data_IF_865411529348
#
_entry.id   IF_865411529348
#
_cell.length_a   1.000
_cell.length_b   1.000
_cell.length_c   1.000
_cell.angle_alpha   90.00
_cell.angle_beta   90.00
_cell.angle_gamma   90.00
#
_symmetry.space_group_name_H-M   'P 1'
#
loop_
_entity.id
_entity.type
_entity.pdbx_description
1 polymer ?
#
# COMPACT_ATOMS: atom_id res chain seq x y z
N UNK A 1 -16.55 0.50 -6.45
CA UNK A 1 -14.53 0.03 -6.47
C UNK A 1 -14.17 1.30 -5.97
N UNK A 2 -13.30 1.14 -5.07
CA UNK A 2 -12.04 2.16 -4.81
C UNK A 2 -10.87 1.30 -5.39
N UNK A 3 -10.17 2.72 -6.21
CA UNK A 3 -8.54 2.47 -6.79
C UNK A 3 -7.81 3.31 -6.06
N UNK A 4 -6.68 2.56 -5.22
CA UNK A 4 -5.99 3.61 -4.30
C UNK A 4 -4.36 3.29 -4.18
N UNK A 5 -3.56 4.27 -4.65
CA UNK A 5 -2.14 4.42 -5.01
C UNK A 5 -1.72 3.92 -3.45
N UNK A 6 -0.48 2.92 -3.54
CA UNK A 6 0.47 2.28 -2.47
C UNK A 6 1.78 2.44 -2.99
N UNK A 7 2.32 2.75 -1.42
CA UNK A 7 4.01 2.87 -1.68
C UNK A 7 4.49 1.40 -1.16
N UNK A 8 5.00 0.59 -2.53
CA UNK A 8 5.47 -0.84 -2.64
C UNK A 8 6.76 -0.63 -1.66
N UNK A 9 7.47 0.02 -2.28
CA UNK A 9 8.75 0.49 -1.10
C UNK A 9 8.74 -0.29 0.21
N UNK A 10 7.34 0.17 0.44
CA UNK A 10 7.38 -0.01 2.33
C UNK A 10 7.14 -1.46 2.45
N UNK A 11 7.04 -2.63 1.75
CA UNK A 11 6.74 -4.12 1.52
C UNK A 11 5.18 -4.37 2.28
N UNK A 12 5.52 -5.16 3.33
CA UNK A 12 4.89 -5.55 3.88
C UNK A 12 4.61 -5.10 5.84
N UNK A 13 5.62 -4.20 6.09
CA UNK A 13 5.56 -3.12 6.86
C UNK A 13 4.28 -2.45 6.84
N UNK A 14 3.28 -2.72 8.20
CA UNK A 14 2.06 -2.04 7.84
C UNK A 14 2.29 -0.16 8.51
N UNK A 15 2.96 0.51 8.04
CA UNK A 15 3.02 1.69 8.08
C UNK A 15 2.74 2.76 7.06
N UNK A 16 2.42 3.92 7.86
CA UNK A 16 2.14 5.19 7.26
C UNK A 16 3.33 6.36 7.35
N UNK A 17 3.61 7.10 6.72
CA UNK A 17 4.32 8.59 7.10
C UNK A 17 3.05 9.24 7.28
N UNK A 18 3.73 10.29 8.43
CA UNK A 18 3.13 10.71 9.48
C UNK A 18 2.22 12.09 8.74
N UNK A 19 1.46 12.15 8.81
CA UNK A 19 0.40 13.49 8.29
C UNK A 19 1.40 14.86 8.28
N UNK A 20 1.74 15.52 7.21
CA UNK A 20 2.11 16.53 7.44
C UNK A 20 1.31 17.87 6.58
N UNK A 21 0.96 18.96 7.49
CA UNK A 21 -0.26 19.76 6.38
C UNK A 21 0.50 20.61 5.30
N UNK A 22 2.18 20.74 5.60
CA UNK A 22 2.97 21.58 5.13
C UNK A 22 3.56 20.54 3.77
N UNK A 23 3.21 19.22 3.16
CA UNK A 23 4.15 18.48 2.68
C UNK A 23 3.47 18.94 1.09
N UNK A 24 4.71 19.22 0.06
CA UNK A 24 4.75 19.59 -0.98
C UNK A 24 5.78 18.16 -1.65
N UNK A 25 5.40 17.59 -2.91
CA UNK A 25 5.66 17.06 -3.39
C UNK A 25 7.16 17.16 -3.81
N UNK A 26 8.19 16.89 -3.84
CA UNK A 26 8.58 15.43 -3.83
C UNK A 26 8.98 15.34 -1.85
N UNK A 27 9.02 16.25 -1.18
CA UNK A 27 9.13 16.44 0.40
C UNK A 27 10.65 15.76 0.59
N UNK A 28 10.80 15.69 1.73
CA UNK A 28 11.80 15.14 2.47
C UNK A 28 12.89 14.04 1.84
N UNK A 29 12.29 13.22 0.90
CA UNK A 29 12.47 11.67 0.33
C UNK A 29 11.88 11.30 -0.76
N UNK A 30 12.28 11.38 -1.82
CA UNK A 30 11.47 10.80 -2.96
C UNK A 30 10.35 9.64 -3.09
N UNK A 31 10.73 8.56 -1.77
CA UNK A 31 9.68 7.55 -1.13
C UNK A 31 8.89 7.87 0.17
N UNK A 32 9.16 9.03 0.84
CA UNK A 32 9.22 9.73 2.32
C UNK A 32 7.46 10.02 2.26
N UNK A 33 6.32 9.05 1.60
CA UNK A 33 5.08 10.03 1.48
C UNK A 33 4.01 8.45 1.60
N UNK A 34 3.27 8.96 2.45
CA UNK A 34 2.08 8.04 1.55
C UNK A 34 1.71 6.72 2.90
N UNK A 35 1.64 5.73 2.00
CA UNK A 35 0.94 4.32 3.10
C UNK A 35 1.51 3.13 2.30
N UNK A 36 2.23 1.97 3.18
CA UNK A 36 2.59 0.55 2.54
C UNK A 36 0.92 -0.19 2.11
N UNK A 37 1.33 -1.13 1.16
CA UNK A 37 -0.12 -1.59 0.66
C UNK A 37 -0.50 -2.59 1.67
N UNK A 38 0.22 -2.84 2.84
CA UNK A 38 -0.47 -3.37 3.87
C UNK A 38 -1.10 -2.22 5.02
N UNK A 39 -0.07 -1.30 5.24
CA UNK A 39 -1.67 -0.25 6.01
C UNK A 39 -2.63 -0.02 5.32
N UNK A 40 -2.89 0.32 4.10
CA UNK A 40 -3.82 0.46 3.17
C UNK A 40 -4.90 -0.13 3.07
N UNK A 41 -4.33 -1.97 3.30
CA UNK A 41 -5.00 -3.38 3.16
C UNK A 41 -6.00 -3.47 4.82
N UNK A 42 -5.09 -2.84 5.73
CA UNK A 42 -5.91 -2.91 6.66
C UNK A 42 -6.96 -1.81 6.93
N UNK A 43 -6.45 -0.52 5.96
CA UNK A 43 -7.74 0.14 6.86
C UNK A 43 -8.96 0.28 5.63
N UNK A 44 -8.85 -0.62 4.47
CA UNK A 44 -9.67 -1.01 3.30
C UNK A 44 -10.70 -2.07 4.19
N UNK A 45 -10.07 -3.28 5.00
CA UNK A 45 -10.57 -4.31 5.43
C UNK A 45 -11.60 -3.95 6.76
N UNK A 46 -11.13 -2.68 7.75
CA UNK A 46 -11.98 -2.53 8.68
C UNK A 46 -12.89 -1.03 8.19
N UNK A 47 -13.11 -1.15 7.12
CA UNK A 47 -13.99 0.22 6.29
C UNK A 47 -14.68 -1.37 5.26
N UNK A 48 -14.69 -2.13 5.11
CA UNK A 48 -15.90 -3.46 5.00
C UNK A 48 -15.49 -3.61 3.48
N UNK A 49 -13.94 -3.80 3.50
CA UNK A 49 -13.74 -3.62 1.86
C UNK A 49 -12.50 -5.16 1.52
N UNK A 50 -12.49 -5.41 0.44
CA UNK A 50 -11.78 -6.45 0.22
C UNK A 50 -10.18 -5.89 -0.93
N UNK A 51 -9.27 -6.55 -1.01
CA UNK A 51 -8.42 -6.19 -2.05
C UNK A 51 -8.82 -7.34 -2.55
N UNK A 52 -9.31 -7.20 -4.68
CA UNK A 52 -9.03 -8.00 -5.12
C UNK A 52 -8.61 -7.73 -6.61
N UNK A 53 -7.63 -7.12 -6.76
CA UNK A 53 -6.37 -6.75 -7.88
C UNK A 53 -5.63 -5.38 -7.78
N UNK A 54 -4.32 -5.99 -8.56
CA UNK A 54 -3.45 -5.05 -8.09
C UNK A 54 -3.07 -4.66 -10.04
N UNK A 55 -2.17 -3.88 -10.61
CA UNK A 55 -1.40 -3.39 -11.26
C UNK A 55 -0.46 -5.08 -10.69
N UNK A 56 0.64 -4.94 -12.50
CA UNK A 56 1.84 -5.98 -12.28
C UNK A 56 2.83 -5.45 -11.13
N UNK A 57 2.98 -3.87 -10.67
CA UNK A 57 4.14 -4.00 -10.07
C UNK A 57 3.70 -3.89 -8.47
N UNK A 58 2.12 -4.09 -7.93
CA UNK A 58 1.68 -3.51 -7.11
C UNK A 58 1.03 -2.33 -6.37
N UNK A 59 1.79 -1.63 -7.00
CA UNK A 59 1.17 -0.35 -6.67
C UNK A 59 -0.43 0.26 -6.48
N UNK A 60 -1.17 -0.24 -7.45
CA UNK A 60 -2.31 0.38 -7.88
C UNK A 60 -3.36 -0.51 -7.22
N UNK A 61 -4.37 -0.25 -5.65
CA UNK A 61 -5.21 -1.67 -5.17
C UNK A 61 -6.37 -1.75 -5.29
N UNK A 62 -7.41 -2.07 -6.06
CA UNK A 62 -8.43 -2.09 -6.41
C UNK A 62 -9.27 -2.54 -5.14
N UNK A 63 -9.73 -2.13 -4.96
CA UNK A 63 -11.03 -2.50 -3.54
C UNK A 63 -12.41 -2.67 -3.84
N UNK A 64 -12.98 -3.85 -3.30
CA UNK A 64 -14.75 -4.12 -3.86
C UNK A 64 -15.32 -3.98 -2.77
N UNK A 65 -16.69 -3.52 -2.28
CA UNK A 65 -16.92 -3.70 -0.93
C UNK A 65 -17.31 -4.83 -0.92
N UNK A 66 -17.56 -5.55 0.33
CA UNK A 66 -17.79 -6.99 0.53
C UNK A 66 -18.94 -7.42 0.83
N UNK A 67 -19.96 -6.48 0.19
CA UNK A 67 -21.61 -6.86 -0.23
C UNK A 67 -22.11 -7.02 -1.70
N UNK A 68 -20.63 -6.93 -2.29
CA UNK A 68 -20.26 -6.99 -4.02
C UNK A 68 -19.91 -8.40 -4.28
N UNK A 69 -20.47 -9.03 -4.91
CA UNK A 69 -19.90 -10.13 -6.30
C UNK A 69 -18.63 -10.72 -4.89
N UNK A 70 -19.06 -10.77 -3.85
CA UNK A 70 -18.32 -11.78 -2.58
C UNK A 70 -17.56 -12.88 -3.47
N UNK A 71 -18.39 -13.70 -3.80
CA UNK A 71 -18.19 -15.38 -4.00
C UNK A 71 -17.48 -14.69 -5.83
N UNK A 72 -17.95 -14.35 -6.54
CA UNK A 72 -17.53 -14.49 -7.66
C UNK A 72 -16.01 -13.58 -8.13
N UNK A 73 -15.58 -12.61 -6.97
CA UNK A 73 -14.82 -12.01 -6.97
C UNK A 73 -13.93 -12.14 -5.77
N UNK A 74 -13.10 -13.15 -5.08
CA UNK A 74 -12.51 -13.39 -4.01
C UNK A 74 -11.52 -12.47 -3.63
N UNK A 75 -11.37 -12.28 -2.84
CA UNK A 75 -10.00 -11.43 -1.96
C UNK A 75 -8.76 -11.91 -1.96
N UNK A 76 -7.89 -11.07 -2.32
CA UNK A 76 -6.55 -11.54 -2.82
C UNK A 76 -5.70 -10.91 -1.34
N UNK A 77 -4.13 -11.77 -1.50
CA UNK A 77 -3.43 -11.36 -0.17
C UNK A 77 -2.99 -10.61 -1.16
N UNK A 78 -1.95 -9.68 0.07
CA UNK A 78 -1.27 -8.13 -0.41
C UNK A 78 0.06 -8.38 -0.76
N UNK A 79 0.76 -10.34 0.03
CA UNK A 79 2.00 -10.81 -0.22
C UNK A 79 2.25 -10.78 -1.69
N UNK A 80 0.97 -11.48 -2.11
CA UNK A 80 0.76 -12.23 -3.56
C UNK A 80 1.33 -10.78 -4.77
N UNK A 81 0.97 -10.08 -4.45
CA UNK A 81 0.70 -8.98 -5.10
C UNK A 81 2.52 -8.08 -5.22
N UNK A 82 3.46 -8.14 -4.54
CA UNK A 82 4.86 -7.46 -3.93
C UNK A 82 5.46 -8.66 -4.86
N UNK A 83 5.14 -9.73 -5.71
CA UNK A 83 6.29 -10.53 -6.62
C UNK A 83 6.94 -9.74 -7.83
N UNK A 84 6.94 -9.12 -8.22
CA UNK A 84 7.81 -8.27 -9.83
C UNK A 84 9.05 -7.99 -9.41
N UNK A 85 9.65 -8.26 -10.23
CA UNK A 85 11.29 -8.06 -9.78
C UNK A 85 12.12 -6.62 -9.79
N UNK A 86 10.97 -5.79 -10.15
CA UNK A 86 11.32 -4.27 -10.40
C UNK A 86 10.65 -3.98 -9.18
N UNK A 87 9.21 -4.38 -8.38
CA UNK A 87 8.46 -4.36 -7.15
C UNK A 87 9.97 -4.73 -6.02
N UNK A 88 10.62 -5.90 -6.14
CA UNK A 88 11.40 -6.74 -4.82
C UNK A 88 12.63 -5.68 -5.05
N UNK A 89 13.19 -5.08 -6.04
CA UNK A 89 14.25 -4.35 -6.30
C UNK A 89 14.24 -2.84 -5.70
N UNK A 90 12.42 -2.16 -5.84
CA UNK A 90 12.67 -1.42 -4.64
C UNK A 90 12.88 -0.80 -3.22
N UNK A 91 12.38 -2.42 -2.78
CA UNK A 91 12.75 -2.62 -1.25
C UNK A 91 13.81 -1.96 -1.04
N UNK A 92 15.02 -1.94 -1.37
CA UNK A 92 16.08 -1.25 -1.04
C UNK A 92 15.72 -0.14 -0.49
N UNK A 93 14.95 0.44 -1.26
CA UNK A 93 15.50 2.31 -1.48
C UNK A 93 14.66 2.51 0.14
N UNK A 94 13.70 1.95 0.72
CA UNK A 94 13.66 1.68 2.17
C UNK A 94 14.52 1.69 3.07
N UNK A 95 15.83 1.54 3.12
CA UNK A 95 17.02 1.47 3.43
C UNK A 95 17.53 3.10 4.03
N UNK A 96 16.88 3.94 3.08
CA UNK A 96 17.82 4.91 3.42
C UNK A 96 16.74 5.82 4.15
N UNK A 97 16.07 5.46 5.06
CA UNK A 97 14.49 6.39 5.62
C UNK A 97 14.30 4.93 6.84
N UNK A 98 14.37 3.92 6.79
CA UNK A 98 14.01 3.07 7.80
C UNK A 98 14.20 3.35 9.53
N UNK A 99 15.05 4.40 9.55
CA UNK A 99 14.90 5.17 10.94
C UNK A 99 14.00 6.17 11.09
N UNK A 100 13.23 6.72 9.72
CA UNK A 100 12.48 8.23 9.72
C UNK A 100 11.28 7.53 10.33
N UNK A 101 10.51 8.42 10.89
CA UNK A 101 9.45 8.52 12.02
C UNK A 101 8.14 7.84 11.10
N UNK A 102 7.67 6.79 11.53
CA UNK A 102 6.65 6.37 10.98
C UNK A 102 5.50 5.73 11.67
N UNK A 103 4.17 5.83 11.63
CA UNK A 103 3.20 5.55 11.78
C UNK A 103 2.66 4.04 11.93
N UNK A 104 2.65 3.21 13.01
CA UNK A 104 2.43 1.76 12.62
C UNK A 104 0.41 1.98 12.55
N UNK A 105 -0.25 1.09 12.20
CA UNK A 105 -1.54 0.96 11.59
C UNK A 105 -2.08 -0.33 12.29
#
# INVERSE_FOLDING_TARGET
>A
VVVIETHVEFGMKPIIVPYDPNYMYPGKHPIYHGASPAAMNILARNKGYRLVVTNDLGINHIYLRNDIALNEIPEIEVATTLTHPKTIASFKSFEEIKDWEFKEV
#
